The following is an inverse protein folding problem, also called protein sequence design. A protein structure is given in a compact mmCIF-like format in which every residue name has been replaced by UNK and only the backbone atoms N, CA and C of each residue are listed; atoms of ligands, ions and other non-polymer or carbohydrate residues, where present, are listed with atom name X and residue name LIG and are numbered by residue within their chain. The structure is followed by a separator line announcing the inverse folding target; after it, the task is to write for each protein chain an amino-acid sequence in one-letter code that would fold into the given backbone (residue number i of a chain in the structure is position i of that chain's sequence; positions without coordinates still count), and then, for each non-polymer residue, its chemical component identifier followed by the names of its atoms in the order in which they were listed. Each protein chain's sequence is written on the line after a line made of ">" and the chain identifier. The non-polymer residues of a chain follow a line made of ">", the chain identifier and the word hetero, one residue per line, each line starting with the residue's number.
data_IF_738789412034
#
_entry.id   IF_738789412034
#
_cell.length_a   1.000
_cell.length_b   1.000
_cell.length_c   1.000
_cell.angle_alpha   90.00
_cell.angle_beta   90.00
_cell.angle_gamma   90.00
#
_symmetry.space_group_name_H-M   'P 1'
#
loop_
_entity.id
_entity.type
_entity.pdbx_description
1 polymer ?
#
# COMPACT_ATOMS: atom_id res chain seq x y z
N UNK A 1 -14.45 41.72 26.82
CA UNK A 1 -15.01 40.46 27.74
C UNK A 1 -14.79 39.60 27.09
N UNK A 2 -14.06 38.62 27.66
CA UNK A 2 -13.64 37.08 26.48
C UNK A 2 -14.69 36.17 27.29
N UNK A 3 -15.40 35.29 26.41
CA UNK A 3 -16.37 34.29 27.53
C UNK A 3 -15.07 33.25 28.34
N UNK A 4 -16.03 33.34 29.27
CA UNK A 4 -15.37 32.07 30.60
C UNK A 4 -15.40 31.07 30.12
N UNK A 5 -15.05 30.17 29.61
CA UNK A 5 -14.64 28.92 29.46
C UNK A 5 -14.70 27.71 30.51
N UNK A 6 -16.02 26.95 30.87
CA UNK A 6 -15.76 26.47 32.08
C UNK A 6 -14.57 25.00 31.94
N UNK A 7 -13.89 24.90 33.25
CA UNK A 7 -12.77 24.11 33.48
C UNK A 7 -13.06 22.33 33.34
N UNK A 8 -14.14 22.01 33.24
CA UNK A 8 -14.86 20.84 32.53
C UNK A 8 -14.44 20.35 31.37
N UNK A 9 -14.38 21.72 30.41
CA UNK A 9 -14.34 21.49 28.84
C UNK A 9 -13.04 20.82 28.57
N UNK A 10 -12.06 20.75 29.30
CA UNK A 10 -10.26 20.91 28.93
C UNK A 10 -10.36 18.66 29.15
N UNK A 11 -10.98 18.06 29.17
CA UNK A 11 -10.53 16.60 29.05
C UNK A 11 -11.46 15.84 28.27
N UNK A 12 -11.49 16.50 26.91
CA UNK A 12 -11.68 15.83 25.77
C UNK A 12 -10.47 15.47 25.01
N UNK A 13 -9.27 15.39 25.61
CA UNK A 13 -8.22 14.63 24.62
C UNK A 13 -9.07 12.70 24.65
N UNK A 14 -9.47 12.52 23.59
CA UNK A 14 -9.27 11.76 23.31
C UNK A 14 -8.33 10.81 23.06
N UNK A 15 -8.46 9.89 24.06
CA UNK A 15 -7.41 9.19 24.59
C UNK A 15 -6.82 8.45 22.79
N UNK A 16 -5.57 8.63 22.44
CA UNK A 16 -5.58 8.28 21.01
C UNK A 16 -5.52 6.49 21.05
N UNK A 17 -5.63 5.77 20.44
CA UNK A 17 -5.14 4.66 20.74
C UNK A 17 -4.11 4.40 20.57
N UNK A 18 -3.64 3.41 21.41
CA UNK A 18 -2.39 2.62 21.53
C UNK A 18 -1.61 2.38 19.85
N UNK A 19 -0.85 2.92 19.36
CA UNK A 19 -0.39 2.88 18.22
C UNK A 19 0.12 1.49 17.92
N UNK A 20 -1.04 0.76 17.30
CA UNK A 20 -0.15 -0.33 16.94
C UNK A 20 0.97 -0.50 15.86
N UNK A 21 2.15 -1.45 16.55
CA UNK A 21 3.62 -1.69 15.76
C UNK A 21 3.31 -2.03 14.40
N UNK A 22 4.35 -1.08 13.41
CA UNK A 22 3.97 -0.89 11.88
C UNK A 22 3.54 -2.43 11.23
N UNK A 23 3.98 -3.51 12.29
CA UNK A 23 3.03 -4.83 11.36
C UNK A 23 1.10 -4.84 11.63
N UNK A 24 0.96 -4.46 12.65
CA UNK A 24 -0.48 -4.48 13.24
C UNK A 24 -1.12 -3.75 12.30
N UNK A 25 -0.31 -2.46 11.83
CA UNK A 25 -0.62 -1.14 10.79
C UNK A 25 -0.74 -2.09 9.23
N UNK A 26 0.54 -2.23 8.99
CA UNK A 26 -0.11 -3.31 7.19
C UNK A 26 -1.08 -4.37 7.38
N UNK A 27 -1.25 -5.35 8.56
CA UNK A 27 -2.57 -5.99 8.65
C UNK A 27 -3.23 -5.16 7.99
N UNK A 28 -3.96 -4.46 9.21
CA UNK A 28 -5.62 -3.58 9.52
C UNK A 28 -5.60 -2.91 7.79
N UNK A 29 -4.57 -1.92 7.67
CA UNK A 29 -4.23 -2.25 5.79
C UNK A 29 -4.81 -2.71 4.99
N UNK A 30 -4.56 -3.83 5.00
CA UNK A 30 -5.16 -4.97 3.92
C UNK A 30 -6.49 -5.11 4.35
N UNK A 31 -6.91 -5.33 5.65
CA UNK A 31 -8.35 -5.83 5.97
C UNK A 31 -9.08 -4.57 4.94
N UNK A 32 -8.76 -3.58 5.24
CA UNK A 32 -9.57 -2.55 4.91
C UNK A 32 -9.68 -2.38 3.24
N UNK A 33 -8.51 -2.86 2.80
CA UNK A 33 -8.64 -2.78 1.22
C UNK A 33 -9.57 -4.26 0.46
N UNK A 34 -9.46 -5.40 1.68
CA UNK A 34 -10.36 -6.44 1.22
C UNK A 34 -11.63 -6.24 1.32
N UNK A 35 -12.19 -5.61 2.12
CA UNK A 35 -13.50 -4.67 2.84
C UNK A 35 -14.11 -4.07 1.60
N UNK A 36 -13.23 -3.47 0.74
CA UNK A 36 -13.91 -2.27 -0.29
C UNK A 36 -14.44 -3.38 -1.53
N UNK A 37 -14.48 -4.60 -1.62
CA UNK A 37 -15.39 -5.02 -2.22
C UNK A 37 -14.46 -5.08 -4.11
N UNK A 38 -13.47 -4.48 -4.13
CA UNK A 38 -12.73 -3.94 -5.36
C UNK A 38 -12.33 -5.04 -5.90
N UNK A 39 -12.38 -6.04 -5.92
CA UNK A 39 -11.29 -7.23 -6.65
C UNK A 39 -9.95 -7.71 -5.96
N UNK A 40 -9.91 -6.83 -4.65
CA UNK A 40 -8.72 -7.11 -3.70
C UNK A 40 -8.43 -8.71 -3.85
N UNK A 41 -7.41 -8.94 -3.63
CA UNK A 41 -7.03 -10.17 -3.07
C UNK A 41 -5.62 -10.36 -2.53
N UNK A 42 -5.83 -11.22 -1.18
CA UNK A 42 -4.39 -11.06 -0.18
C UNK A 42 -3.69 -12.24 -0.86
N UNK A 43 -2.85 -12.53 -1.80
CA UNK A 43 -2.09 -13.82 -1.92
C UNK A 43 -2.15 -14.71 -1.13
N UNK A 44 -2.55 -16.11 -1.09
CA UNK A 44 -1.67 -16.94 -0.25
C UNK A 44 0.32 -17.52 -0.62
N UNK A 45 1.01 -17.70 0.38
CA UNK A 45 2.07 -18.24 -0.02
C UNK A 45 2.09 -18.86 -1.74
N UNK A 46 1.55 -20.05 -1.79
CA UNK A 46 1.32 -20.99 -3.27
C UNK A 46 1.07 -19.82 -4.46
N UNK A 47 0.05 -19.17 -4.10
CA UNK A 47 -0.51 -18.32 -5.50
C UNK A 47 0.69 -16.67 -5.60
N UNK A 48 1.33 -16.64 -4.40
CA UNK A 48 2.61 -15.80 -4.81
C UNK A 48 4.20 -16.23 -5.60
N UNK A 49 4.18 -17.39 -5.16
CA UNK A 49 5.08 -18.33 -5.96
C UNK A 49 4.67 -18.26 -7.25
N UNK A 50 3.49 -18.41 -7.91
CA UNK A 50 2.65 -18.28 -9.25
C UNK A 50 2.71 -17.36 -9.68
N UNK A 51 2.22 -16.58 -9.09
CA UNK A 51 2.34 -15.34 -9.42
C UNK A 51 3.72 -14.91 -10.15
N UNK A 52 4.56 -15.02 -9.15
CA UNK A 52 6.56 -14.60 -9.67
C UNK A 52 6.75 -15.57 -10.91
N UNK A 53 6.39 -16.80 -10.81
CA UNK A 53 6.87 -17.56 -11.87
C UNK A 53 6.12 -16.81 -13.54
N UNK A 54 5.04 -16.70 -13.52
CA UNK A 54 3.98 -15.78 -14.21
C UNK A 54 4.57 -14.77 -14.53
N UNK A 55 4.85 -13.93 -13.95
CA UNK A 55 5.26 -12.48 -14.52
C UNK A 55 6.81 -12.79 -14.87
N UNK A 56 8.18 -13.66 -14.39
CA UNK A 56 9.04 -14.10 -15.21
C UNK A 56 9.05 -14.57 -16.39
N UNK A 57 8.13 -15.54 -16.62
CA UNK A 57 7.40 -16.34 -17.78
C UNK A 57 6.88 -15.01 -18.62
N UNK A 58 6.83 -13.45 -18.91
CA UNK A 58 7.10 -12.85 -19.36
C UNK A 58 7.73 -11.85 -19.46
N UNK A 59 9.12 -11.78 -18.71
CA UNK A 59 10.09 -11.21 -18.51
C UNK A 59 9.84 -10.23 -17.74
N UNK A 60 9.14 -9.91 -16.97
CA UNK A 60 9.00 -8.76 -15.68
C UNK A 60 9.41 -9.14 -14.62
N UNK A 61 10.44 -8.74 -14.27
CA UNK A 61 10.64 -8.87 -12.50
C UNK A 61 10.27 -8.40 -11.55
N UNK A 62 9.61 -9.20 -10.77
CA UNK A 62 8.90 -8.92 -9.27
C UNK A 62 9.85 -9.31 -8.48
N UNK A 63 10.72 -8.61 -7.49
CA UNK A 63 11.52 -8.82 -6.58
C UNK A 63 10.61 -9.59 -5.39
N UNK A 64 11.54 -10.12 -4.37
CA UNK A 64 10.76 -11.09 -3.21
C UNK A 64 10.39 -10.10 -2.36
N UNK A 65 9.31 -10.74 -1.49
CA UNK A 65 8.25 -10.21 -0.93
C UNK A 65 7.81 -8.25 -1.64
N UNK A 66 7.56 -8.63 -2.98
CA UNK A 66 7.11 -7.43 -3.82
C UNK A 66 6.06 -6.86 -3.37
N UNK A 67 4.48 -7.09 -2.91
CA UNK A 67 3.81 -6.47 -3.03
C UNK A 67 2.77 -7.56 -1.76
N UNK A 68 1.89 -6.22 -1.50
CA UNK A 68 1.30 -6.70 -0.29
C UNK A 68 -0.30 -8.00 -1.17
N UNK A 69 -0.92 -7.15 -1.65
CA UNK A 69 -1.94 -7.44 -2.55
C UNK A 69 -1.81 -7.31 -3.67
N UNK A 70 -3.37 -7.99 -4.55
CA UNK A 70 -3.37 -7.30 -5.74
C UNK A 70 -4.92 -7.01 -6.07
N UNK A 71 -4.94 -6.86 -7.17
CA UNK A 71 -6.44 -6.90 -7.99
C UNK A 71 -6.78 -7.13 -9.05
N UNK A 72 -7.64 -7.88 -9.25
CA UNK A 72 -7.98 -8.58 -10.22
C UNK A 72 -9.78 -8.17 -10.99
N UNK A 73 -9.11 -7.44 -12.24
CA UNK A 73 -10.19 -7.00 -12.92
C UNK A 73 -11.15 -7.99 -13.80
N UNK A 74 -10.64 -9.10 -13.65
CA UNK A 74 -11.42 -10.47 -13.93
C UNK A 74 -11.30 -11.71 -13.47
N UNK A 75 -11.76 -12.64 -13.00
CA UNK A 75 -11.32 -13.99 -12.10
C UNK A 75 -10.09 -14.83 -12.91
N UNK A 76 -9.12 -14.95 -12.53
CA UNK A 76 -7.87 -15.74 -12.85
C UNK A 76 -7.87 -16.98 -11.68
N UNK A 77 -7.30 -17.98 -11.98
CA UNK A 77 -6.22 -19.25 -11.56
C UNK A 77 -5.33 -18.66 -10.65
N UNK A 78 -5.15 -18.48 -9.66
CA UNK A 78 -3.75 -18.07 -9.70
C UNK A 78 -3.13 -19.34 -8.65
N UNK A 79 -3.30 -19.91 -8.92
CA UNK A 79 -2.43 -21.67 -8.80
C UNK A 79 -1.99 -22.02 -10.06
N UNK A 80 -2.09 -21.59 -11.45
CA UNK A 80 -1.69 -22.34 -12.66
C UNK A 80 -0.80 -20.79 -13.22
N UNK A 81 0.58 -21.08 -12.82
CA UNK A 81 1.31 -19.66 -14.16
C UNK A 81 1.28 -19.67 -14.88
N UNK A 82 1.04 -20.27 -15.57
CA UNK A 82 0.84 -20.69 -17.03
C UNK A 82 -0.57 -19.46 -17.16
N UNK A 83 -1.65 -19.43 -16.75
CA UNK A 83 -2.98 -19.32 -16.87
C UNK A 83 -2.61 -17.62 -16.33
N UNK A 84 -2.28 -17.47 -15.41
CA UNK A 84 -1.98 -16.50 -15.16
C UNK A 84 -0.89 -15.54 -16.25
N UNK A 85 0.17 -16.16 -16.46
CA UNK A 85 0.86 -15.15 -17.74
C UNK A 85 -0.11 -15.03 -18.92
N UNK A 86 -0.66 -15.56 -19.01
CA UNK A 86 -1.64 -15.21 -20.41
C UNK A 86 -2.86 -14.13 -19.90
N UNK A 87 -3.03 -13.90 -18.30
CA UNK A 87 -4.35 -12.97 -18.55
C UNK A 87 -3.52 -11.80 -17.20
N UNK A 88 -2.22 -11.43 -17.63
CA UNK A 88 -1.68 -10.32 -16.61
C UNK A 88 -2.28 -9.00 -16.94
N UNK A 89 -2.99 -8.50 -18.22
CA UNK A 89 -3.64 -7.37 -17.96
C UNK A 89 -4.83 -7.26 -17.67
N UNK A 90 -5.09 -8.41 -16.70
CA UNK A 90 -6.23 -8.73 -15.73
C UNK A 90 -5.62 -8.41 -14.66
N UNK A 91 -4.34 -8.28 -13.66
CA UNK A 91 -3.60 -8.09 -13.02
C UNK A 91 -2.88 -7.09 -12.45
N UNK A 92 -3.75 -6.31 -11.54
CA UNK A 92 -2.90 -4.89 -10.72
C UNK A 92 -1.89 -5.59 -9.41
N UNK A 93 -0.86 -5.40 -9.63
CA UNK A 93 0.28 -6.11 -8.00
C UNK A 93 -0.05 -4.57 -7.22
N UNK A 94 -0.14 -4.72 -6.00
CA UNK A 94 -0.05 -3.36 -5.04
C UNK A 94 1.11 -3.89 -3.58
N UNK A 95 1.68 -2.18 -3.86
CA UNK A 95 2.26 -2.64 -2.98
C UNK A 95 1.34 -1.35 -1.46
N UNK A 96 1.55 -1.85 -0.17
CA UNK A 96 0.42 -0.74 0.74
C UNK A 96 1.56 -0.31 1.59
N UNK A 97 1.26 1.30 1.71
CA UNK A 97 1.52 2.12 2.46
C UNK A 97 0.93 2.83 3.25
N UNK A 98 0.93 2.23 4.43
CA UNK A 98 -0.09 2.63 5.94
C UNK A 98 0.20 3.30 7.14
N UNK A 99 -0.63 4.14 8.01
CA UNK A 99 -0.17 4.78 8.79
C UNK A 99 -1.50 4.57 9.61
N UNK A 100 -1.57 5.42 10.72
CA UNK A 100 -2.22 5.51 11.82
C UNK A 100 -2.42 6.81 12.62
N UNK A 101 -1.90 7.85 11.92
CA UNK A 101 -1.97 9.28 12.43
C UNK A 101 -3.36 9.45 12.10
N UNK A 102 -3.93 10.32 12.96
CA UNK A 102 -4.93 11.25 13.23
C UNK A 102 -5.20 12.52 12.51
N UNK A 103 -3.98 13.09 12.39
CA UNK A 103 -3.76 13.97 11.42
C UNK A 103 -3.64 14.05 9.92
N UNK A 104 -3.88 13.67 9.27
CA UNK A 104 -3.60 12.97 7.93
C UNK A 104 -4.40 13.54 7.08
N UNK A 105 -4.14 14.44 5.78
CA UNK A 105 -5.12 14.95 5.07
C UNK A 105 -5.65 13.70 4.15
N UNK A 106 -6.82 13.50 3.37
CA UNK A 106 -7.47 12.66 2.62
C UNK A 106 -6.54 12.07 1.93
N UNK A 107 -5.79 13.70 1.06
CA UNK A 107 -4.93 13.51 0.24
C UNK A 107 -3.29 12.65 0.12
N UNK A 108 -3.15 12.48 1.59
CA UNK A 108 -1.82 12.25 2.10
C UNK A 108 -0.51 13.41 2.01
N UNK A 109 -1.20 14.34 1.97
CA UNK A 109 -0.52 15.87 1.98
C UNK A 109 0.73 16.11 3.23
N UNK A 110 1.66 16.21 2.80
CA UNK A 110 2.49 16.34 3.86
C UNK A 110 3.04 15.57 4.73
N UNK A 111 2.39 14.25 4.70
CA UNK A 111 2.94 12.85 5.17
C UNK A 111 4.28 12.46 4.43
N UNK A 112 5.07 11.26 5.38
CA UNK A 112 6.25 10.72 4.38
C UNK A 112 5.87 9.72 4.82
N UNK A 113 5.73 8.96 3.29
CA UNK A 113 6.41 6.76 2.94
C UNK A 113 7.24 6.81 2.45
N UNK A 114 7.89 5.85 3.41
CA UNK A 114 9.29 5.42 2.59
C UNK A 114 8.73 4.28 1.39
N UNK A 115 9.44 4.38 0.43
CA UNK A 115 9.69 3.46 -0.68
C UNK A 115 11.16 2.99 -0.24
N UNK A 116 10.83 1.53 -0.81
CA UNK A 116 12.36 1.06 -1.01
C UNK A 116 12.62 0.74 -2.32
N UNK A 117 14.03 0.67 -2.53
CA UNK A 117 14.71 0.33 -3.80
C UNK A 117 13.88 -0.86 -4.61
N UNK A 118 13.75 -2.24 -3.85
CA UNK A 118 12.69 -3.00 -4.33
C UNK A 118 11.68 -2.30 -5.10
N UNK A 119 10.78 -1.59 -4.06
CA UNK A 119 9.63 -1.48 -4.97
C UNK A 119 9.61 -0.20 -5.93
N UNK A 120 10.46 0.15 -6.01
CA UNK A 120 10.71 0.99 -6.95
C UNK A 120 11.28 0.64 -8.51
N UNK A 121 11.95 -0.67 -8.53
CA UNK A 121 12.92 -1.12 -9.15
C UNK A 121 11.29 -2.31 -10.28
N UNK A 122 10.18 -2.44 -8.93
CA UNK A 122 9.78 -3.64 -9.52
C UNK A 122 8.14 -2.57 -9.96
N UNK A 123 7.37 -1.41 -9.75
CA UNK A 123 7.14 -0.55 -10.16
C UNK A 123 7.42 0.34 -11.47
N UNK A 124 8.78 0.35 -11.72
CA UNK A 124 9.55 0.71 -12.79
C UNK A 124 9.37 -0.38 -14.31
N UNK A 125 9.53 -1.63 -13.68
CA UNK A 125 9.20 -2.75 -14.36
C UNK A 125 7.89 -3.02 -14.92
N UNK A 126 7.02 -2.96 -14.04
CA UNK A 126 5.88 -3.45 -14.27
C UNK A 126 4.99 -2.08 -14.68
N UNK A 127 5.19 -1.13 -14.42
CA UNK A 127 4.61 0.19 -14.61
C UNK A 127 3.33 0.32 -14.30
N UNK A 128 2.33 0.57 -15.30
CA UNK A 128 0.88 0.79 -14.79
C UNK A 128 0.36 -0.60 -14.21
N UNK A 129 0.75 -1.68 -13.95
CA UNK A 129 0.15 -3.07 -13.45
C UNK A 129 0.65 -3.42 -12.26
N UNK A 130 1.60 -1.94 -11.49
CA UNK A 130 2.19 -1.96 -10.06
C UNK A 130 1.45 -0.66 -9.58
N UNK A 131 0.96 -0.75 -8.36
CA UNK A 131 0.35 0.58 -8.09
C UNK A 131 0.72 0.93 -6.07
N UNK A 132 0.97 1.87 -5.33
CA UNK A 132 0.64 1.78 -4.70
C UNK A 132 -0.01 2.02 -3.88
N UNK A 133 -0.89 1.25 -2.82
CA UNK A 133 -2.14 1.97 -2.23
C UNK A 133 -1.54 2.73 -0.51
N UNK A 134 -1.93 3.31 -0.32
CA UNK A 134 -1.51 4.81 0.94
C UNK A 134 -2.81 4.66 1.62
N UNK A 135 -3.00 3.71 2.79
CA UNK A 135 -4.05 3.56 3.92
C UNK A 135 -3.68 4.85 4.80
N UNK A 136 -4.90 5.05 5.68
CA UNK A 136 -4.79 5.83 6.72
C UNK A 136 -6.07 4.77 7.28
N UNK A 137 -5.16 3.73 8.44
CA UNK A 137 -6.27 2.80 9.13
C UNK A 137 -7.07 3.35 9.83
N UNK A 138 -7.10 4.50 10.32
CA UNK A 138 -7.94 4.96 11.70
C UNK A 138 -9.16 5.54 10.63
N UNK A 139 -8.32 6.72 9.73
CA UNK A 139 -10.09 7.05 9.24
C UNK A 139 -10.31 6.33 7.56
N UNK A 140 -10.02 4.95 7.27
CA UNK A 140 -10.13 4.11 6.61
C UNK A 140 -10.02 4.54 5.06
N UNK A 141 -9.83 5.70 4.91
CA UNK A 141 -9.04 6.77 3.36
C UNK A 141 -8.29 5.95 3.14
N UNK A 142 -8.46 5.60 1.75
CA UNK A 142 -7.29 5.55 0.95
C UNK A 142 -6.97 5.71 -0.83
N UNK A 143 -5.85 6.12 -1.08
CA UNK A 143 -5.51 6.30 -2.45
C UNK A 143 -4.78 5.31 -3.32
N UNK A 144 -4.98 4.97 -4.75
CA UNK A 144 -4.15 4.55 -5.00
C UNK A 144 -2.70 5.05 -5.97
N UNK A 145 -1.62 5.06 -6.36
CA UNK A 145 -0.74 5.96 -7.23
C UNK A 145 0.28 4.77 -7.70
N UNK A 146 0.36 5.38 -9.55
CA UNK A 146 1.38 4.52 -10.05
C UNK A 146 2.64 5.38 -9.42
N UNK A 147 3.79 4.58 -9.63
CA UNK A 147 5.04 5.44 -9.69
C UNK A 147 5.00 7.14 -10.17
N UNK A 148 4.87 7.07 -11.45
CA UNK A 148 4.76 8.12 -11.91
C UNK A 148 3.89 9.91 -10.99
N UNK A 149 2.59 9.06 -10.55
CA UNK A 149 1.79 9.84 -9.66
C UNK A 149 2.72 10.38 -8.01
N UNK A 150 3.09 9.50 -7.49
CA UNK A 150 4.06 9.41 -6.62
C UNK A 150 4.88 10.55 -6.79
N UNK A 151 5.74 10.42 -7.62
CA UNK A 151 6.76 11.33 -8.15
C UNK A 151 6.12 13.06 -8.21
N UNK A 152 5.28 12.85 -9.17
CA UNK A 152 4.22 13.76 -9.57
C UNK A 152 3.89 14.55 -8.40
N UNK A 153 3.38 13.75 -6.97
CA UNK A 153 2.93 14.18 -5.75
C UNK A 153 3.96 14.58 -4.76
N UNK A 154 4.95 14.20 -5.24
CA UNK A 154 6.26 14.60 -4.06
C UNK A 154 6.34 15.64 -4.19
N UNK A 155 6.64 16.38 -3.11
CA UNK A 155 7.17 17.51 -2.56
C UNK A 155 8.77 17.92 -2.60
N UNK A 156 8.93 16.71 -1.74
CA UNK A 156 10.32 16.27 -1.61
C UNK A 156 10.69 14.65 -1.71
N UNK A 157 11.57 14.06 -2.56
CA UNK A 157 12.24 12.99 -2.71
C UNK A 157 13.70 12.75 -2.18
N UNK A 158 13.65 11.76 -0.94
CA UNK A 158 15.10 11.29 -0.13
C UNK A 158 15.90 10.41 -0.68
N UNK A 159 16.37 10.08 -1.61
CA UNK A 159 17.10 8.35 -2.34
C UNK A 159 17.96 8.57 -1.15
N UNK A 160 17.60 7.08 -0.42
CA UNK A 160 18.52 6.50 0.61
C UNK A 160 19.47 4.99 -0.12
N UNK A 161 20.71 5.08 0.84
CA UNK A 161 20.88 3.77 1.23
C UNK A 161 22.02 4.33 2.14
N UNK A 162 21.97 3.43 3.26
CA UNK A 162 22.84 3.41 4.33
C UNK A 162 23.24 2.07 4.82
N UNK A 163 24.33 2.07 4.73
CA UNK A 163 25.37 0.81 6.06
C UNK A 163 26.04 1.25 6.33
N UNK A 164 26.21 0.28 7.71
CA UNK A 164 27.44 0.61 8.66
C UNK A 164 27.14 -0.82 9.09
N UNK A 165 28.90 -0.83 9.31
CA UNK A 165 29.88 -2.70 9.51
C UNK A 165 29.20 -2.94 11.20
#
# INVERSE_FOLDING_TARGET
>A
MAPNIPPELVDLQAASPKAGGEKQTARRAVEILLEQKAGFHQPTARERDALLVAFAMKRRVIYGAAFDVIRMGRPVDLTDPAGIAENLDAITVYEIKSTNKLKTRADFGGYFFDLTTAELLVAQSLGAQYRFAFVNIISETWLEMTLQEVFAKARKIYPKWAVSF
#
